data_IF_808581655728
#
_entry.id   IF_808581655728
#
_cell.length_a   1.000
_cell.length_b   1.000
_cell.length_c   1.000
_cell.angle_alpha   90.00
_cell.angle_beta   90.00
_cell.angle_gamma   90.00
#
_symmetry.space_group_name_H-M   'P 1'
#
loop_
_entity.id
_entity.type
_entity.pdbx_description
1 polymer ?
#
# COMPACT_ATOMS: atom_id res chain seq x y z
N UNK A 1 20.96 -16.08 -3.59
CA UNK A 1 21.31 -16.70 -1.91
C UNK A 1 20.06 -15.48 -1.29
N UNK A 2 20.13 -16.61 -0.39
CA UNK A 2 18.60 -16.08 0.42
C UNK A 2 19.70 -15.12 1.38
N UNK A 3 19.42 -13.95 1.52
CA UNK A 3 19.62 -12.34 1.93
C UNK A 3 19.46 -13.02 3.33
N UNK A 4 20.74 -12.53 3.97
CA UNK A 4 21.09 -12.75 5.97
C UNK A 4 19.73 -12.28 6.32
N UNK A 5 19.50 -12.74 7.31
CA UNK A 5 18.26 -11.67 8.36
C UNK A 5 19.12 -10.94 8.88
N UNK A 6 18.87 -9.66 9.08
CA UNK A 6 18.96 -8.49 10.05
C UNK A 6 18.43 -8.22 11.23
N UNK A 7 19.40 -8.55 12.60
CA UNK A 7 19.12 -8.36 13.68
C UNK A 7 19.21 -6.92 14.61
N UNK A 8 18.40 -6.51 15.17
CA UNK A 8 19.06 -5.40 15.98
C UNK A 8 18.53 -5.87 17.24
N UNK A 9 19.39 -5.95 17.89
CA UNK A 9 19.21 -6.12 19.84
C UNK A 9 19.53 -4.90 20.45
N UNK A 10 19.11 -4.63 21.42
CA UNK A 10 19.07 -3.85 22.43
C UNK A 10 18.74 -3.88 24.03
N UNK A 11 19.86 -4.10 24.81
CA UNK A 11 20.14 -4.35 26.23
C UNK A 11 21.12 -3.39 26.56
N UNK A 12 20.47 -3.37 27.56
CA UNK A 12 22.08 -2.00 28.90
C UNK A 12 23.20 -3.03 29.56
N UNK A 13 22.45 -4.24 29.52
CA UNK A 13 23.39 -5.54 30.16
C UNK A 13 24.20 -5.86 29.29
N UNK A 14 25.42 -5.80 29.55
CA UNK A 14 26.66 -6.61 28.10
C UNK A 14 26.52 -7.90 28.51
N UNK A 15 26.45 -8.71 29.46
CA UNK A 15 26.50 -10.25 29.64
C UNK A 15 24.99 -10.27 28.96
N UNK A 16 24.12 -9.84 28.79
CA UNK A 16 22.95 -10.52 27.97
C UNK A 16 23.11 -10.20 26.61
N UNK A 17 23.80 -9.16 25.77
CA UNK A 17 24.41 -8.97 24.98
C UNK A 17 25.35 -9.87 24.33
N UNK A 18 26.23 -10.06 25.14
CA UNK A 18 27.50 -11.30 24.81
C UNK A 18 26.45 -12.73 24.84
N UNK A 19 25.77 -13.19 25.62
CA UNK A 19 24.72 -14.15 24.96
C UNK A 19 23.92 -14.18 23.96
N UNK A 20 23.56 -13.49 23.50
CA UNK A 20 22.68 -12.84 22.20
C UNK A 20 23.84 -13.11 21.05
N UNK A 21 24.42 -12.53 21.36
CA UNK A 21 25.73 -12.56 20.28
C UNK A 21 25.69 -13.92 19.89
N UNK A 22 26.27 -15.09 20.68
CA UNK A 22 26.92 -15.96 20.56
C UNK A 22 25.79 -16.89 20.58
N UNK A 23 24.58 -16.49 20.96
CA UNK A 23 22.80 -17.25 20.54
C UNK A 23 22.43 -16.99 18.46
N UNK A 24 22.49 -16.33 18.49
CA UNK A 24 22.59 -15.49 17.08
C UNK A 24 23.30 -15.68 15.76
N UNK A 25 24.69 -15.90 16.36
CA UNK A 25 26.17 -16.25 15.87
C UNK A 25 25.85 -17.42 15.45
N UNK A 26 25.30 -18.74 15.70
CA UNK A 26 24.83 -19.86 15.21
C UNK A 26 24.10 -20.02 14.53
N UNK A 27 22.88 -19.55 14.31
CA UNK A 27 22.23 -19.10 13.47
C UNK A 27 22.26 -18.39 11.84
N UNK A 28 23.42 -17.72 12.05
CA UNK A 28 23.94 -16.61 10.48
C UNK A 28 23.21 -15.57 10.28
N UNK A 29 22.66 -15.08 11.60
CA UNK A 29 21.95 -13.64 11.06
C UNK A 29 23.10 -12.59 11.32
N UNK A 30 22.83 -11.22 10.30
CA UNK A 30 23.24 -10.46 10.74
C UNK A 30 22.97 -9.62 12.19
N UNK A 31 24.11 -9.60 12.98
CA UNK A 31 23.10 -9.13 14.48
C UNK A 31 23.82 -7.65 14.72
N UNK A 32 23.38 -6.63 14.77
CA UNK A 32 23.78 -5.65 15.46
C UNK A 32 23.21 -5.37 16.96
N UNK A 33 23.60 -4.98 17.90
CA UNK A 33 24.51 -4.85 19.39
C UNK A 33 24.11 -3.52 19.52
N UNK A 34 23.07 -2.53 20.62
CA UNK A 34 23.15 -1.38 20.94
C UNK A 34 22.39 -1.44 22.67
N UNK A 35 23.29 -0.85 23.52
CA UNK A 35 22.84 -0.68 24.68
C UNK A 35 21.71 0.36 25.31
N UNK A 36 21.36 1.28 24.37
CA UNK A 36 20.21 1.90 24.79
C UNK A 36 19.05 2.79 23.43
N UNK A 37 18.29 3.40 23.85
CA UNK A 37 16.69 3.21 23.59
C UNK A 37 17.07 4.43 22.25
N UNK A 38 17.70 5.46 22.65
CA UNK A 38 18.32 6.02 21.72
C UNK A 38 19.39 5.72 20.27
N UNK A 39 20.15 4.84 21.02
CA UNK A 39 20.96 3.78 19.67
C UNK A 39 20.00 3.40 18.72
N UNK A 40 18.91 2.56 19.32
CA UNK A 40 18.50 1.67 18.95
C UNK A 40 17.47 2.82 17.75
N UNK A 41 16.64 4.04 18.17
CA UNK A 41 16.67 4.91 16.96
C UNK A 41 17.39 5.02 15.77
N UNK A 42 18.71 5.67 15.93
CA UNK A 42 20.09 5.74 15.48
C UNK A 42 19.86 4.86 13.97
N UNK A 43 19.87 3.46 14.94
CA UNK A 43 19.99 2.41 13.83
C UNK A 43 19.33 2.32 12.79
N UNK A 44 17.90 1.91 13.24
CA UNK A 44 16.96 2.49 12.34
C UNK A 44 16.53 3.12 11.54
N UNK A 45 17.05 4.70 11.69
CA UNK A 45 17.23 5.62 10.55
C UNK A 45 18.39 5.71 9.68
N UNK A 46 19.49 4.71 9.86
CA UNK A 46 20.26 4.86 9.21
C UNK A 46 20.43 3.51 8.72
N UNK A 47 20.12 2.13 8.77
CA UNK A 47 19.82 0.99 7.90
C UNK A 47 18.17 0.27 8.56
N UNK A 48 18.15 -0.70 8.07
CA UNK A 48 17.12 -1.83 7.91
C UNK A 48 17.42 -3.07 8.58
N UNK A 49 15.89 -3.15 9.17
CA UNK A 49 16.37 -4.35 9.71
C UNK A 49 14.55 -5.19 9.94
N UNK A 50 15.72 -6.77 10.03
CA UNK A 50 14.42 -7.62 9.94
C UNK A 50 13.52 -8.06 11.10
N UNK A 51 14.28 -7.90 12.28
CA UNK A 51 13.75 -7.86 13.59
C UNK A 51 14.03 -7.13 14.40
N UNK A 52 13.64 -6.57 15.57
CA UNK A 52 14.36 -5.75 16.83
C UNK A 52 13.70 -6.51 18.22
N UNK A 53 14.82 -7.33 18.50
CA UNK A 53 14.94 -8.04 19.65
C UNK A 53 15.54 -6.92 20.96
N UNK A 54 14.55 -6.08 22.18
CA UNK A 54 14.64 -5.30 22.91
C UNK A 54 14.67 -5.59 24.31
N UNK A 55 15.46 -5.45 25.51
CA UNK A 55 14.74 -5.37 26.73
C UNK A 55 13.81 -4.39 26.94
N UNK A 56 12.46 -4.25 28.18
CA UNK A 56 12.39 -2.93 28.14
C UNK A 56 12.74 -2.24 29.47
N UNK A 57 13.58 -2.54 30.38
CA UNK A 57 14.29 -1.95 31.44
C UNK A 57 15.34 -1.47 30.84
N UNK A 58 15.73 -0.47 30.63
CA UNK A 58 17.35 0.08 30.76
C UNK A 58 17.87 0.82 31.87
N UNK A 59 18.93 1.43 31.95
CA UNK A 59 20.18 1.66 33.11
C UNK A 59 18.63 2.80 34.11
N UNK A 60 18.18 3.58 34.05
CA UNK A 60 17.32 5.02 34.34
C UNK A 60 16.07 4.36 35.43
N UNK A 61 15.37 3.23 34.61
CA UNK A 61 14.50 2.24 35.08
C UNK A 61 14.92 0.91 35.23
N UNK A 62 15.49 0.47 36.33
CA UNK A 62 15.65 -1.07 36.42
C UNK A 62 14.24 -2.30 36.41
N UNK A 63 12.77 -1.32 36.79
CA UNK A 63 11.89 -2.37 37.08
C UNK A 63 10.79 -2.01 36.15
N UNK A 64 10.39 -0.91 35.88
CA UNK A 64 8.84 -0.26 35.63
C UNK A 64 9.01 -0.70 33.84
N UNK A 65 9.78 -1.05 33.13
CA UNK A 65 9.60 -1.24 31.21
C UNK A 65 9.56 -0.24 30.98
N UNK A 66 8.98 0.93 31.54
CA UNK A 66 8.81 2.46 30.79
C UNK A 66 9.06 3.15 29.30
N UNK A 67 11.13 2.92 29.86
CA UNK A 67 11.16 3.55 28.57
C UNK A 67 11.61 2.47 27.78
N UNK A 68 11.70 0.87 27.72
CA UNK A 68 11.38 0.42 26.23
C UNK A 68 10.03 0.20 25.83
N UNK A 69 8.97 0.57 26.83
CA UNK A 69 7.13 0.68 26.07
C UNK A 69 7.50 2.00 25.46
N UNK A 70 7.99 3.12 25.86
CA UNK A 70 8.11 4.52 25.22
C UNK A 70 9.06 4.23 23.86
N UNK A 71 9.28 3.50 23.62
CA UNK A 71 10.42 3.27 22.52
C UNK A 71 9.51 2.51 21.43
N UNK A 72 8.92 1.58 21.57
CA UNK A 72 7.83 0.70 21.08
C UNK A 72 7.28 1.36 19.91
N UNK A 73 6.42 2.63 20.53
CA UNK A 73 5.26 3.48 19.21
C UNK A 73 6.41 4.67 18.15
N UNK A 74 7.26 4.86 18.60
CA UNK A 74 8.67 5.42 18.20
C UNK A 74 8.88 4.57 16.88
N UNK A 75 9.88 3.58 17.80
CA UNK A 75 9.76 2.75 16.05
C UNK A 75 8.86 1.85 15.42
N UNK A 76 7.69 2.09 15.68
CA UNK A 76 6.27 2.15 14.32
C UNK A 76 5.96 3.43 14.07
N UNK A 77 6.52 4.42 14.11
CA UNK A 77 6.44 5.78 13.30
C UNK A 77 7.87 5.35 12.18
N UNK A 78 8.87 5.21 13.05
CA UNK A 78 10.18 4.92 11.57
C UNK A 78 9.77 3.66 10.75
N UNK A 79 9.19 2.35 11.04
CA UNK A 79 8.93 1.36 10.82
C UNK A 79 7.75 0.45 11.14
N UNK A 80 6.53 0.60 10.41
CA UNK A 80 5.39 0.05 10.82
C UNK A 80 5.52 -1.62 10.84
N UNK A 81 6.55 -2.10 9.91
CA UNK A 81 6.49 -3.28 9.43
C UNK A 81 7.32 -4.14 10.03
N UNK A 82 8.31 -3.45 10.98
CA UNK A 82 9.15 -4.48 11.98
C UNK A 82 8.89 -4.90 12.93
N UNK A 83 9.22 -6.33 13.01
CA UNK A 83 8.22 -7.30 14.69
C UNK A 83 9.49 -6.93 15.49
N UNK A 84 8.70 -6.36 16.70
CA UNK A 84 9.40 -5.86 18.00
C UNK A 84 8.94 -7.31 17.94
N UNK A 85 10.11 -7.87 19.28
CA UNK A 85 10.57 -8.95 20.66
C UNK A 85 10.75 -8.35 21.80
N UNK A 86 10.06 -8.48 22.65
CA UNK A 86 10.28 -7.73 24.25
C UNK A 86 10.89 -8.29 24.63
N UNK A 87 12.33 -8.65 25.61
CA UNK A 87 12.65 -9.08 26.71
C UNK A 87 11.97 -8.36 28.45
N UNK A 88 11.62 -9.49 29.06
CA UNK A 88 11.25 -8.71 29.96
C UNK A 88 11.72 -9.51 31.31
N UNK A 89 12.01 -9.30 32.56
CA UNK A 89 12.45 -9.84 33.67
C UNK A 89 10.99 -10.59 34.54
N UNK A 90 11.31 -11.49 35.25
CA UNK A 90 10.38 -12.05 36.07
C UNK A 90 9.20 -11.06 37.07
N UNK A 91 8.07 -11.63 36.96
CA UNK A 91 7.03 -11.23 37.25
C UNK A 91 6.09 -9.80 36.27
N UNK A 92 6.59 -9.70 35.17
CA UNK A 92 5.92 -8.25 34.09
C UNK A 92 5.59 -9.05 33.07
N UNK A 93 4.01 -9.65 33.39
CA UNK A 93 3.32 -10.45 32.93
C UNK A 93 2.62 -8.46 32.19
N UNK A 94 2.41 -7.84 33.18
CA UNK A 94 1.37 -7.02 32.61
C UNK A 94 1.96 -6.00 31.65
N UNK A 95 3.30 -6.04 32.22
CA UNK A 95 4.27 -4.94 30.80
C UNK A 95 4.18 -5.95 29.85
N UNK A 96 4.59 -7.00 29.86
CA UNK A 96 4.53 -7.65 28.33
C UNK A 96 3.19 -7.31 27.79
N UNK A 97 2.18 -7.17 28.58
CA UNK A 97 0.44 -7.18 27.38
C UNK A 97 0.64 -5.48 27.19
N UNK A 98 1.05 -4.68 27.91
CA UNK A 98 1.15 -3.28 27.19
C UNK A 98 2.34 -3.17 26.13
N UNK A 99 3.21 -4.21 26.04
CA UNK A 99 4.41 -3.87 25.05
C UNK A 99 3.89 -4.41 23.74
N UNK A 100 2.41 -5.85 24.00
CA UNK A 100 1.73 -6.31 23.05
C UNK A 100 0.89 -4.98 22.42
N UNK A 101 0.33 -4.11 23.76
CA UNK A 101 -0.50 -2.90 22.98
C UNK A 101 -0.16 -2.34 22.22
N UNK A 102 1.02 -1.75 22.26
CA UNK A 102 1.56 -0.86 21.78
C UNK A 102 2.32 -1.42 20.71
N UNK A 103 2.22 -2.68 20.07
CA UNK A 103 2.80 -3.20 19.02
C UNK A 103 3.77 -4.19 18.88
N UNK A 104 4.36 -4.30 20.16
CA UNK A 104 5.56 -5.95 19.97
C UNK A 104 4.51 -6.91 19.48
N UNK A 105 5.49 -7.84 18.87
CA UNK A 105 4.51 -8.99 18.21
C UNK A 105 4.48 -10.30 18.73
N UNK A 106 5.74 -10.24 20.15
CA UNK A 106 6.81 -11.34 20.81
C UNK A 106 6.93 -10.77 21.70
N UNK A 107 6.74 -11.65 23.16
CA UNK A 107 7.87 -11.67 24.41
C UNK A 107 8.65 -12.59 24.48
N UNK A 108 10.08 -12.54 25.21
CA UNK A 108 10.65 -13.77 25.95
C UNK A 108 10.72 -13.18 27.31
N UNK A 109 11.08 -14.06 27.89
CA UNK A 109 10.96 -14.04 29.58
C UNK A 109 12.63 -14.05 29.78
N UNK A 110 13.17 -13.44 30.68
CA UNK A 110 14.56 -13.69 30.98
C UNK A 110 14.10 -14.44 32.45
N UNK A 111 15.15 -15.33 32.41
CA UNK A 111 15.98 -16.02 31.68
C UNK A 111 15.37 -16.97 30.70
N UNK A 112 15.65 -16.77 29.39
CA UNK A 112 15.17 -17.83 28.27
C UNK A 112 15.71 -19.08 28.20
N UNK A 113 15.07 -19.83 27.58
CA UNK A 113 15.39 -20.85 26.78
C UNK A 113 15.63 -21.17 25.25
N UNK A 114 17.01 -20.80 25.40
CA UNK A 114 17.67 -20.90 23.60
C UNK A 114 17.27 -21.45 22.77
N UNK A 115 16.49 -22.73 22.66
CA UNK A 115 15.64 -23.13 21.73
C UNK A 115 14.30 -22.24 21.78
N UNK A 116 13.42 -22.19 22.45
CA UNK A 116 12.67 -20.85 22.33
C UNK A 116 12.40 -19.61 21.59
N UNK A 117 13.55 -19.12 22.34
CA UNK A 117 13.75 -17.71 22.06
C UNK A 117 14.48 -17.95 20.42
N UNK A 118 15.56 -18.53 19.60
CA UNK A 118 15.53 -19.16 18.14
C UNK A 118 14.18 -19.48 17.89
N UNK A 119 13.45 -19.85 18.04
CA UNK A 119 12.19 -20.12 17.64
C UNK A 119 11.62 -18.94 17.26
N UNK A 120 11.44 -18.26 18.48
CA UNK A 120 10.51 -17.17 18.11
C UNK A 120 11.09 -15.86 17.67
N UNK A 121 12.52 -15.72 17.61
CA UNK A 121 13.07 -14.87 16.47
C UNK A 121 13.06 -14.90 15.43
N UNK A 122 12.84 -17.06 14.41
CA UNK A 122 12.75 -17.13 13.37
C UNK A 122 11.58 -17.39 12.65
N UNK A 123 11.06 -17.34 13.08
CA UNK A 123 9.24 -17.17 13.14
C UNK A 123 8.60 -15.94 13.12
N UNK A 124 9.48 -14.90 13.71
CA UNK A 124 8.88 -13.40 13.73
C UNK A 124 9.68 -12.61 12.98
N UNK A 125 10.96 -13.34 12.13
CA UNK A 125 11.57 -12.70 11.02
C UNK A 125 11.13 -13.07 9.34
N UNK A 126 10.73 -14.35 9.56
CA UNK A 126 10.12 -15.31 8.75
C UNK A 126 8.25 -14.38 8.17
N UNK A 127 7.55 -14.48 9.19
CA UNK A 127 6.09 -13.51 8.90
C UNK A 127 6.42 -12.01 8.70
N UNK A 128 7.65 -11.37 9.14
CA UNK A 128 7.81 -10.15 9.06
C UNK A 128 8.16 -10.07 7.50
N UNK A 129 9.24 -10.83 7.24
CA UNK A 129 9.59 -10.85 5.69
C UNK A 129 8.42 -11.02 5.02
N UNK A 130 7.35 -12.11 5.29
CA UNK A 130 5.97 -13.01 4.60
C UNK A 130 5.32 -11.17 4.22
N UNK A 131 5.00 -10.52 5.34
CA UNK A 131 4.17 -9.58 5.20
C UNK A 131 4.72 -8.56 4.34
N UNK A 132 6.18 -8.02 4.46
CA UNK A 132 6.95 -7.12 3.32
C UNK A 132 6.81 -7.86 2.36
N UNK A 133 6.70 -8.52 1.74
CA UNK A 133 6.94 -9.81 0.30
C UNK A 133 5.35 -9.03 -0.19
N UNK A 134 4.37 -9.66 0.48
CA UNK A 134 3.06 -9.35 0.01
C UNK A 134 2.68 -7.96 0.48
N UNK A 135 2.78 -6.79 0.51
CA UNK A 135 2.50 -5.39 0.97
C UNK A 135 3.61 -4.89 -0.34
N UNK A 136 4.67 -5.30 -0.51
CA UNK A 136 5.47 -4.97 -1.79
C UNK A 136 4.44 -5.50 -3.20
N UNK A 137 4.38 -6.49 -3.21
CA UNK A 137 3.52 -7.44 -4.13
C UNK A 137 2.06 -6.67 -4.62
N UNK A 138 1.79 -6.42 -3.62
CA UNK A 138 0.26 -5.44 -3.95
C UNK A 138 0.20 -4.20 -4.36
N UNK A 139 1.26 -3.00 -3.50
CA UNK A 139 2.22 -2.25 -4.20
C UNK A 139 2.06 -2.33 -5.58
N UNK A 140 3.04 -2.82 -5.92
CA UNK A 140 3.77 -3.06 -7.24
C UNK A 140 2.48 -3.39 -8.09
N UNK A 141 1.46 -4.24 -7.54
CA UNK A 141 0.20 -4.90 -8.62
C UNK A 141 -0.76 -2.95 -8.62
N UNK A 142 -0.69 -2.40 -7.60
CA UNK A 142 -1.72 -1.14 -7.89
C UNK A 142 -1.12 -0.03 -8.79
N UNK A 143 0.01 0.30 -8.60
CA UNK A 143 0.89 1.00 -9.73
C UNK A 143 1.10 0.50 -11.28
N UNK A 144 0.80 -1.18 -11.32
CA UNK A 144 1.17 -1.81 -12.87
C UNK A 144 -0.39 -1.13 -13.27
N UNK A 145 -1.56 -1.41 -12.26
CA UNK A 145 -2.47 -1.13 -12.86
C UNK A 145 -3.47 -0.01 -13.14
N UNK A 146 -2.42 0.99 -12.13
CA UNK A 146 -2.66 2.83 -12.21
C UNK A 146 -1.54 2.72 -13.54
N UNK A 147 -0.62 2.71 -14.16
CA UNK A 147 0.00 2.88 -15.35
C UNK A 147 -1.18 2.69 -16.69
N UNK A 148 -1.56 1.22 -16.12
CA UNK A 148 -2.62 0.60 -17.85
C UNK A 148 -3.84 2.10 -17.60
N UNK A 149 -4.59 2.09 -16.31
CA UNK A 149 -5.45 3.07 -16.59
C UNK A 149 -5.24 4.34 -17.04
N UNK A 150 -4.33 5.13 -16.98
CA UNK A 150 -3.74 6.26 -16.97
C UNK A 150 -3.21 6.47 -18.28
N UNK A 151 -3.00 4.88 -19.18
CA UNK A 151 -2.64 4.77 -20.88
C UNK A 151 -4.49 4.68 -21.58
N UNK A 152 -5.30 3.95 -20.89
CA UNK A 152 -6.57 4.56 -21.60
C UNK A 152 -6.78 5.93 -21.69
N UNK A 153 -6.88 6.57 -20.80
CA UNK A 153 -6.94 8.12 -21.22
C UNK A 153 -6.51 9.10 -22.01
N UNK A 154 -7.27 9.84 -22.85
CA UNK A 154 -6.56 10.74 -23.90
C UNK A 154 -5.45 11.25 -23.28
N UNK A 155 -4.28 11.04 -24.12
CA UNK A 155 -2.98 11.74 -23.86
C UNK A 155 -2.74 13.39 -24.37
N UNK A 156 -3.37 12.85 -25.73
CA UNK A 156 -3.67 14.66 -26.41
C UNK A 156 -4.96 14.67 -26.81
N UNK A 157 -5.07 16.12 -26.64
CA UNK A 157 -6.37 16.51 -27.11
C UNK A 157 -6.38 16.75 -28.72
N UNK A 158 -7.43 16.68 -29.12
CA UNK A 158 -7.77 16.77 -30.64
C UNK A 158 -7.84 18.18 -31.04
N UNK A 159 -7.06 18.67 -31.98
CA UNK A 159 -7.00 20.24 -32.83
C UNK A 159 -8.04 20.07 -33.41
N UNK A 160 -8.96 21.00 -33.09
CA UNK A 160 -10.28 21.07 -34.09
C UNK A 160 -10.39 22.32 -33.64
N UNK A 161 -10.53 23.05 -35.32
CA UNK A 161 -10.94 24.81 -35.30
C UNK A 161 -12.30 24.93 -34.44
N UNK A 162 -12.05 26.00 -33.77
CA UNK A 162 -12.83 26.95 -32.33
C UNK A 162 -13.33 25.99 -31.21
N UNK A 163 -12.66 25.20 -31.49
CA UNK A 163 -12.64 24.01 -29.87
C UNK A 163 -11.40 24.34 -28.84
N UNK A 164 -11.33 24.86 -28.21
CA UNK A 164 -9.83 24.00 -26.89
C UNK A 164 -10.70 23.55 -25.94
N UNK A 165 -9.65 22.31 -25.74
CA UNK A 165 -10.37 21.33 -24.82
C UNK A 165 -8.93 20.92 -23.75
N UNK A 166 -9.73 21.43 -22.19
CA UNK A 166 -8.08 20.87 -21.30
C UNK A 166 -9.04 19.60 -20.69
N UNK A 167 -8.33 18.81 -20.18
CA UNK A 167 -8.93 17.92 -19.41
C UNK A 167 -7.73 17.70 -17.93
N UNK A 168 -8.16 17.25 -16.77
CA UNK A 168 -7.08 16.76 -15.50
C UNK A 168 -8.11 15.41 -14.90
N UNK A 169 -7.43 14.11 -14.20
CA UNK A 169 -7.78 13.44 -13.66
C UNK A 169 -6.71 13.41 -12.39
N UNK A 170 -7.54 12.91 -11.65
CA UNK A 170 -6.46 13.03 -10.33
C UNK A 170 -7.53 11.74 -9.30
N UNK A 171 -7.14 10.51 -9.72
CA UNK A 171 -7.79 9.26 -8.58
C UNK A 171 -7.31 9.64 -7.13
N UNK A 172 -8.73 9.10 -6.30
CA UNK A 172 -8.23 9.44 -4.85
C UNK A 172 -7.22 8.18 -4.38
N UNK A 173 -7.20 7.46 -5.14
CA UNK A 173 -6.44 6.13 -4.39
C UNK A 173 -5.72 5.18 -5.60
N UNK A 174 -4.74 5.96 -6.56
CA UNK A 174 -3.68 5.37 -7.51
C UNK A 174 -4.87 4.66 -8.73
N UNK A 175 -5.95 4.34 -8.42
CA UNK A 175 -7.01 4.32 -9.70
C UNK A 175 -8.42 3.93 -8.91
N UNK A 176 -9.22 4.32 -10.09
CA UNK A 176 -10.77 5.14 -9.98
C UNK A 176 -11.29 4.80 -10.90
N UNK A 177 -12.71 4.95 -10.47
CA UNK A 177 -14.22 5.03 -11.25
C UNK A 177 -14.21 5.89 -11.96
N UNK A 178 -13.13 7.01 -12.16
CA UNK A 178 -13.81 8.36 -12.71
C UNK A 178 -13.12 8.40 -14.34
N UNK A 179 -13.84 8.48 -15.17
CA UNK A 179 -13.05 8.81 -16.60
C UNK A 179 -13.61 9.87 -17.39
N UNK A 180 -12.66 10.16 -18.39
CA UNK A 180 -12.90 11.34 -19.78
C UNK A 180 -12.53 10.38 -20.66
N UNK A 181 -12.71 10.86 -21.36
CA UNK A 181 -12.58 10.33 -23.23
C UNK A 181 -13.11 11.54 -24.20
N UNK A 182 -12.27 11.60 -25.00
CA UNK A 182 -12.45 12.41 -26.04
C UNK A 182 -12.16 12.07 -27.44
N UNK A 183 -12.77 12.05 -28.55
CA UNK A 183 -12.98 11.41 -29.62
C UNK A 183 -13.19 12.47 -31.01
N UNK A 184 -13.24 12.18 -31.94
CA UNK A 184 -13.05 12.34 -33.41
C UNK A 184 -14.31 11.90 -34.34
N UNK A 185 -15.21 13.00 -35.24
CA UNK A 185 -16.02 12.10 -35.88
C UNK A 185 -16.09 12.82 -36.77
N UNK A 186 -15.60 13.16 -38.38
CA UNK A 186 -15.45 14.32 -39.27
C UNK A 186 -15.08 15.45 -38.55
N UNK A 187 -15.82 16.80 -38.75
CA UNK A 187 -15.81 18.03 -37.93
C UNK A 187 -16.03 17.80 -36.38
N UNK A 188 -16.67 17.01 -35.67
CA UNK A 188 -17.45 16.88 -34.66
C UNK A 188 -16.20 16.34 -33.17
N UNK A 189 -16.12 16.43 -32.37
CA UNK A 189 -15.69 16.28 -31.45
C UNK A 189 -16.82 16.01 -30.44
N UNK A 190 -16.76 14.60 -29.87
CA UNK A 190 -17.02 14.04 -29.18
C UNK A 190 -16.56 14.17 -27.62
N UNK A 191 -17.02 14.47 -26.81
CA UNK A 191 -16.88 14.20 -25.11
C UNK A 191 -17.41 13.55 -24.39
N UNK A 192 -16.54 12.69 -23.48
CA UNK A 192 -17.31 11.68 -22.84
C UNK A 192 -16.81 11.80 -21.12
N UNK A 193 -17.99 11.69 -20.14
CA UNK A 193 -17.51 11.88 -19.13
C UNK A 193 -18.49 11.05 -18.04
N UNK A 194 -17.46 10.49 -17.27
CA UNK A 194 -18.62 9.12 -16.21
C UNK A 194 -17.80 8.78 -15.00
N UNK A 195 -18.81 8.72 -13.87
CA UNK A 195 -18.22 8.46 -12.64
C UNK A 195 -18.67 6.79 -12.55
N UNK A 196 -17.72 5.70 -11.89
CA UNK A 196 -18.28 4.54 -11.78
C UNK A 196 -18.74 4.22 -9.80
N UNK A 197 -19.46 3.71 -9.43
CA UNK A 197 -19.65 3.86 -8.13
C UNK A 197 -19.19 2.95 -7.43
N UNK A 198 -18.17 3.23 -6.55
CA UNK A 198 -17.26 2.74 -6.07
C UNK A 198 -15.90 2.83 -5.81
N UNK A 199 -14.63 2.44 -5.72
CA UNK A 199 -13.26 3.06 -5.36
C UNK A 199 -12.66 1.44 -5.93
N UNK A 200 -11.43 1.86 -6.34
CA UNK A 200 -10.20 1.07 -6.37
C UNK A 200 -10.35 -0.03 -7.30
N UNK A 201 -10.04 -1.26 -7.25
CA UNK A 201 -9.58 -2.37 -8.48
C UNK A 201 -11.38 -2.81 -9.15
N UNK A 202 -11.99 -2.79 -8.51
CA UNK A 202 -13.78 -3.07 -9.53
C UNK A 202 -14.23 -1.97 -9.95
N UNK A 203 -13.93 -0.26 -9.72
CA UNK A 203 -14.40 0.39 -10.29
C UNK A 203 -13.50 0.87 -11.65
N UNK A 204 -12.19 0.69 -11.46
CA UNK A 204 -11.17 0.75 -12.28
C UNK A 204 -11.91 0.04 -13.77
N UNK A 205 -11.77 -1.43 -13.26
CA UNK A 205 -12.36 -2.22 -13.94
C UNK A 205 -13.57 -1.65 -15.37
N UNK A 206 -14.62 -1.59 -14.28
CA UNK A 206 -15.56 -1.44 -14.72
C UNK A 206 -15.78 -0.08 -15.68
N UNK A 207 -14.73 1.23 -15.24
CA UNK A 207 -14.37 2.66 -16.24
C UNK A 207 -13.94 1.68 -17.54
N UNK A 208 -12.79 0.88 -17.39
CA UNK A 208 -12.12 0.66 -18.39
C UNK A 208 -13.07 0.12 -19.65
N UNK A 209 -14.07 -1.02 -19.07
CA UNK A 209 -15.17 -1.78 -19.91
C UNK A 209 -15.98 -0.35 -19.97
N UNK A 210 -16.26 0.89 -19.87
CA UNK A 210 -17.16 1.68 -19.93
C UNK A 210 -16.25 2.59 -21.08
N UNK A 211 -15.29 2.81 -21.12
CA UNK A 211 -14.43 3.54 -22.15
C UNK A 211 -14.28 2.86 -23.49
N UNK A 212 -14.23 1.42 -23.39
CA UNK A 212 -13.88 0.86 -24.53
C UNK A 212 -15.36 0.81 -25.18
N UNK A 213 -16.76 0.41 -24.17
CA UNK A 213 -17.73 0.14 -25.19
C UNK A 213 -18.17 1.89 -25.60
N UNK A 214 -18.30 3.08 -24.56
CA UNK A 214 -18.16 4.23 -25.60
C UNK A 214 -17.27 4.70 -27.15
N UNK A 215 -16.21 3.97 -27.33
CA UNK A 215 -15.59 4.56 -27.98
C UNK A 215 -16.07 3.60 -29.39
N UNK A 216 -16.24 2.04 -28.91
CA UNK A 216 -16.83 0.98 -30.23
C UNK A 216 -18.09 1.74 -30.50
N UNK A 217 -18.58 2.24 -29.35
CA UNK A 217 -20.44 2.73 -30.21
C UNK A 217 -20.26 3.89 -30.55
N UNK A 218 -19.03 5.21 -30.48
CA UNK A 218 -19.48 6.58 -31.13
C UNK A 218 -18.12 7.00 -32.14
N UNK A 219 -17.21 5.73 -32.36
CA UNK A 219 -16.29 5.50 -33.30
C UNK A 219 -16.45 4.41 -34.46
N UNK A 220 -16.45 4.62 -35.63
CA UNK A 220 -16.83 3.61 -36.60
C UNK A 220 -17.86 3.84 -38.04
N UNK A 221 -18.73 4.88 -37.52
CA UNK A 221 -19.32 5.36 -38.94
C UNK A 221 -19.19 6.69 -39.14
N UNK A 222 -19.33 7.22 -41.03
CA UNK A 222 -19.42 8.41 -41.42
C UNK A 222 -19.74 9.20 -41.10
N UNK A 223 -20.97 8.87 -40.21
CA UNK A 223 -21.56 10.39 -39.75
C UNK A 223 -21.58 10.11 -38.00
N UNK A 224 -21.80 10.95 -37.05
CA UNK A 224 -21.54 10.76 -35.86
C UNK A 224 -23.04 10.42 -35.28
N UNK A 225 -22.92 9.01 -34.77
CA UNK A 225 -24.18 8.35 -34.13
C UNK A 225 -24.63 9.60 -32.67
N UNK A 226 -26.06 9.38 -33.10
CA UNK A 226 -26.91 9.93 -31.80
C UNK A 226 -26.22 9.84 -30.36
N UNK A 227 -26.25 10.76 -29.19
CA UNK A 227 -25.57 10.94 -28.34
C UNK A 227 -26.77 9.68 -27.27
N UNK A 228 -27.84 9.87 -27.96
CA UNK A 228 -29.22 8.61 -26.62
C UNK A 228 -28.75 7.37 -27.13
N UNK A 229 -28.51 7.10 -28.65
CA UNK A 229 -28.19 5.62 -29.50
C UNK A 229 -26.64 5.25 -28.62
N UNK A 230 -26.18 6.11 -28.23
CA UNK A 230 -24.48 5.55 -27.55
C UNK A 230 -24.77 5.36 -26.13
N UNK A 231 -25.65 6.13 -25.30
CA UNK A 231 -26.21 5.59 -23.77
C UNK A 231 -26.94 5.21 -24.14
N UNK A 232 -27.84 4.14 -24.86
CA UNK A 232 -28.69 3.47 -24.94
C UNK A 232 -27.70 2.44 -24.67
N UNK A 233 -26.59 2.30 -25.84
CA UNK A 233 -25.76 0.98 -25.97
C UNK A 233 -25.21 0.35 -25.00
N UNK A 234 -24.78 1.42 -24.64
CA UNK A 234 -23.72 1.85 -23.34
C UNK A 234 -24.31 1.01 -22.31
N UNK A 235 -25.32 1.26 -22.17
CA UNK A 235 -26.13 1.46 -20.72
C UNK A 235 -26.12 -0.19 -21.12
N UNK A 236 -27.12 -1.01 -22.29
CA UNK A 236 -27.53 -2.27 -22.39
C UNK A 236 -26.13 -2.92 -22.44
N UNK A 237 -24.82 -3.10 -22.61
CA UNK A 237 -23.76 -3.90 -22.66
C UNK A 237 -23.43 -3.89 -21.55
N UNK A 238 -23.26 -2.77 -20.58
CA UNK A 238 -22.97 -2.62 -19.21
C UNK A 238 -23.96 -3.21 -18.30
N UNK A 239 -24.92 -3.29 -18.32
CA UNK A 239 -26.14 -3.82 -17.23
C UNK A 239 -25.54 -4.85 -17.05
N UNK A 240 -25.13 -5.74 -17.97
CA UNK A 240 -25.75 -7.53 -17.97
C UNK A 240 -24.50 -7.88 -16.99
N UNK A 241 -23.30 -7.33 -16.36
CA UNK A 241 -21.92 -7.42 -16.01
C UNK A 241 -21.79 -6.34 -15.02
N UNK A 242 -22.74 -5.39 -14.32
CA UNK A 242 -22.82 -5.19 -13.31
C UNK A 242 -23.62 -5.83 -12.17
N UNK A 243 -22.07 -5.83 -10.62
CA UNK A 243 -23.06 -6.49 -9.68
C UNK A 243 -24.10 -5.64 -8.80
N UNK A 244 -24.50 -6.61 -8.02
CA UNK A 244 -26.16 -5.84 -7.09
C UNK A 244 -25.56 -4.60 -6.79
N UNK A 245 -26.23 -3.36 -7.01
CA UNK A 245 -26.60 -2.60 -6.45
C UNK A 245 -25.22 -1.20 -7.09
N UNK A 246 -24.51 -1.82 -8.35
CA UNK A 246 -23.49 -0.66 -8.59
C UNK A 246 -24.09 -0.18 -9.77
N UNK A 247 -23.89 1.17 -9.95
CA UNK A 247 -24.39 2.53 -11.09
C UNK A 247 -23.35 2.88 -11.89
N UNK A 248 -23.27 3.57 -12.98
CA UNK A 248 -22.51 4.49 -13.45
C UNK A 248 -23.02 5.89 -13.62
N UNK A 249 -22.83 6.98 -13.51
CA UNK A 249 -22.80 8.01 -14.07
C UNK A 249 -22.38 8.51 -15.49
N UNK A 250 -22.84 8.87 -16.15
CA UNK A 250 -22.45 8.91 -17.66
C UNK A 250 -23.10 9.93 -18.65
N UNK A 251 -22.34 11.04 -18.70
CA UNK A 251 -22.45 12.05 -19.59
C UNK A 251 -21.86 11.72 -21.18
N UNK A 252 -22.02 12.19 -21.96
CA UNK A 252 -21.93 12.18 -24.02
C UNK A 252 -22.27 13.48 -24.36
N UNK A 253 -21.88 13.99 -25.04
CA UNK A 253 -21.93 15.03 -26.07
C UNK A 253 -20.89 15.33 -27.35
N UNK A 254 -21.99 15.22 -28.62
CA UNK A 254 -20.57 16.12 -29.91
C UNK A 254 -20.63 17.38 -29.63
N UNK A 255 -19.82 18.12 -29.74
CA UNK A 255 -19.43 19.03 -30.22
C UNK A 255 -19.02 19.41 -31.58
N UNK A 256 -20.05 20.26 -32.85
CA UNK A 256 -19.89 20.63 -33.95
C UNK A 256 -19.45 21.90 -34.30
N UNK A 257 -18.31 22.26 -33.98
CA UNK A 257 -18.87 23.86 -34.43
C UNK A 257 -18.58 24.31 -35.48
N UNK A 258 -18.53 23.56 -36.75
CA UNK A 258 -18.89 23.86 -38.15
C UNK A 258 -20.84 24.06 -38.27
N UNK A 259 -21.49 22.93 -37.37
CA UNK A 259 -22.92 23.52 -37.41
C UNK A 259 -23.23 24.08 -36.36
N UNK A 260 -22.84 24.90 -35.70
CA UNK A 260 -22.47 25.55 -33.81
C UNK A 260 -24.09 25.13 -33.62
N UNK A 261 -23.73 23.79 -32.94
CA UNK A 261 -24.26 22.81 -32.05
C UNK A 261 -23.47 21.97 -31.11
N UNK A 262 -24.52 21.45 -30.17
CA UNK A 262 -24.11 21.04 -29.12
C UNK A 262 -25.21 19.80 -29.02
#
# INVERSE_FOLDING_TARGET
>A
MADTARVLVADDQPDILEALRWLLAGEGYDAQFVDSTAAVLDRLQNGSFDLLLMDLNYSRDTTSGREGLALIPQVREQDPALPIVVMTGWGSVDTAVEAMRLGAKSFVQKPWDDNALREIVGREIDDGRAARRQDRKQHREREEARLIQRALLPSTMPQTAGVRLASSWQPADGVGGDCFDVMTSGSAVGVAIADVAGKGMPAALLMSNLQAAVRAFAQGTAEPAPPATICSNVNRLLCRHMVSGGFITFCFAWIDPARQSL
#
